data_IF_174658059994
#
_entry.id   IF_174658059994
#
_cell.length_a   1.000
_cell.length_b   1.000
_cell.length_c   1.000
_cell.angle_alpha   90.00
_cell.angle_beta   90.00
_cell.angle_gamma   90.00
#
_symmetry.space_group_name_H-M   'P 1'
#
loop_
_entity.id
_entity.type
_entity.pdbx_description
1 polymer ?
#
# COMPACT_ATOMS: atom_id res chain seq x y z
N UNK A 1 -12.26 -1.33 12.41
CA UNK A 1 -11.35 -2.15 11.63
C UNK A 1 -12.24 -3.18 10.93
N UNK A 2 -12.21 -3.28 9.60
CA UNK A 2 -13.28 -3.90 8.46
C UNK A 2 -12.78 -4.77 8.37
N UNK A 3 -13.51 -6.24 8.51
CA UNK A 3 -13.33 -7.34 7.95
C UNK A 3 -12.11 -7.90 7.20
N UNK A 4 -11.04 -8.83 7.56
CA UNK A 4 -10.46 -9.69 6.45
C UNK A 4 -10.71 -9.94 5.34
N UNK A 5 -9.37 -9.66 4.60
CA UNK A 5 -9.56 -9.99 2.71
C UNK A 5 -8.82 -10.79 2.37
N UNK A 6 -8.92 -11.57 1.52
CA UNK A 6 -7.25 -11.85 0.40
C UNK A 6 -7.36 -11.03 -0.45
N UNK A 7 -6.39 -10.56 -0.92
CA UNK A 7 -5.97 -9.93 -2.25
C UNK A 7 -4.90 -10.49 -2.99
N UNK A 8 -4.67 -10.62 -4.33
CA UNK A 8 -3.22 -10.99 -4.88
C UNK A 8 -3.36 -9.51 -5.64
N UNK A 9 -1.66 -9.59 -5.29
CA UNK A 9 -1.10 -8.34 -6.21
C UNK A 9 -0.45 -9.21 -7.38
N UNK A 10 -0.55 -9.13 -8.86
CA UNK A 10 0.29 -9.96 -9.55
C UNK A 10 1.62 -9.31 -9.47
N UNK A 11 2.78 -9.88 -10.32
CA UNK A 11 4.21 -9.37 -9.84
C UNK A 11 4.03 -8.59 -11.56
N UNK A 12 4.40 -7.31 -10.97
CA UNK A 12 4.47 -6.20 -12.19
C UNK A 12 5.24 -5.15 -11.58
N UNK A 13 5.48 -3.75 -12.71
CA UNK A 13 6.27 -3.24 -12.41
C UNK A 13 6.09 -1.75 -11.60
N UNK A 14 6.65 -1.51 -10.71
CA UNK A 14 6.12 -0.60 -9.88
C UNK A 14 7.18 0.41 -10.13
N UNK A 15 6.86 2.09 -10.23
CA UNK A 15 7.50 3.21 -9.85
C UNK A 15 7.96 3.64 -8.53
N UNK A 16 9.26 4.05 -8.35
CA UNK A 16 9.94 3.86 -6.79
C UNK A 16 9.80 5.10 -6.28
N UNK A 17 9.83 5.90 -5.83
CA UNK A 17 10.11 7.20 -5.19
C UNK A 17 11.72 7.45 -4.54
N UNK A 18 12.03 5.81 -4.40
CA UNK A 18 13.28 5.65 -3.51
C UNK A 18 12.92 5.80 -1.89
N UNK A 19 13.88 5.86 -1.01
CA UNK A 19 13.66 5.92 0.56
C UNK A 19 13.80 7.05 0.91
N UNK A 20 12.61 7.50 1.63
CA UNK A 20 12.56 8.83 2.39
C UNK A 20 11.59 9.39 3.45
N UNK A 21 10.92 10.58 3.67
CA UNK A 21 9.97 11.15 4.18
C UNK A 21 8.84 12.18 3.87
N UNK A 22 7.90 11.67 4.12
CA UNK A 22 6.88 12.61 4.00
C UNK A 22 7.47 13.90 4.39
N UNK A 23 7.17 15.25 3.80
CA UNK A 23 7.37 16.60 3.80
C UNK A 23 8.94 16.89 3.10
N UNK A 24 9.37 15.26 2.88
CA UNK A 24 11.01 15.72 2.00
C UNK A 24 10.83 16.22 0.60
N UNK A 25 11.42 16.95 -0.15
CA UNK A 25 11.72 16.90 -1.75
C UNK A 25 11.14 15.76 -2.39
N UNK A 26 11.93 14.70 -2.25
CA UNK A 26 11.67 13.57 -3.19
C UNK A 26 10.39 13.13 -3.31
N UNK A 27 9.67 13.06 -1.84
CA UNK A 27 8.23 12.54 -1.47
C UNK A 27 7.36 13.37 -2.28
N UNK A 28 7.75 14.99 -1.73
CA UNK A 28 6.43 16.15 -2.34
C UNK A 28 6.67 15.97 -3.88
N UNK A 29 8.14 15.27 -4.89
CA UNK A 29 7.53 15.54 -6.19
C UNK A 29 7.10 14.55 -6.82
N UNK A 30 7.14 13.06 -5.89
CA UNK A 30 6.12 11.56 -6.25
C UNK A 30 5.03 11.94 -6.14
N UNK A 31 4.44 12.68 -4.95
CA UNK A 31 3.06 13.18 -4.55
C UNK A 31 2.33 13.63 -5.97
N UNK A 32 3.28 14.87 -6.25
CA UNK A 32 2.74 16.26 -7.37
C UNK A 32 2.86 15.19 -8.51
N UNK A 33 3.69 14.10 -9.03
CA UNK A 33 3.85 12.98 -10.22
C UNK A 33 2.78 12.45 -9.89
N UNK A 34 2.33 11.47 -9.20
CA UNK A 34 1.32 10.44 -8.77
C UNK A 34 -0.03 11.22 -8.86
N UNK A 35 -0.51 12.35 -8.19
CA UNK A 35 -1.54 12.76 -8.17
C UNK A 35 -1.68 13.05 -10.05
N UNK A 36 -0.92 13.68 -10.97
CA UNK A 36 -0.93 13.88 -12.38
C UNK A 36 -1.39 13.04 -12.88
N UNK A 37 -1.24 11.35 -12.57
CA UNK A 37 -1.87 10.21 -13.05
C UNK A 37 -3.35 9.89 -13.15
N UNK A 38 -3.91 9.85 -13.91
CA UNK A 38 -5.60 9.19 -14.30
C UNK A 38 -6.21 8.62 -13.10
N UNK A 39 -6.88 9.00 -12.23
CA UNK A 39 -7.74 8.45 -11.38
C UNK A 39 -8.16 7.25 -11.84
N UNK A 40 -8.08 6.04 -11.42
CA UNK A 40 -8.77 4.81 -11.14
C UNK A 40 -9.80 4.28 -10.18
N UNK A 41 -10.86 3.56 -10.91
CA UNK A 41 -11.66 2.94 -9.59
C UNK A 41 -10.93 2.42 -8.21
N UNK A 42 -9.59 1.82 -8.16
CA UNK A 42 -9.22 1.55 -7.18
C UNK A 42 -7.03 2.21 -7.41
N UNK A 43 -7.00 2.17 -5.70
CA UNK A 43 -5.56 3.59 -5.38
C UNK A 43 -4.67 2.59 -6.59
N UNK A 44 -3.60 2.90 -7.05
CA UNK A 44 -2.40 2.21 -7.41
C UNK A 44 -1.01 2.47 -7.14
N UNK A 45 -1.29 3.29 -5.89
CA UNK A 45 0.35 3.49 -4.94
C UNK A 45 -0.35 2.51 -3.56
N UNK A 46 1.34 2.49 -3.26
CA UNK A 46 1.59 1.71 -2.24
C UNK A 46 2.61 2.51 -1.32
N UNK A 47 2.50 2.17 -0.48
CA UNK A 47 3.47 2.64 0.99
C UNK A 47 4.20 1.46 1.30
N UNK A 48 5.65 1.68 1.65
CA UNK A 48 5.91 0.67 3.01
C UNK A 48 7.32 1.43 3.83
N UNK A 49 7.49 0.41 5.18
CA UNK A 49 8.64 0.82 5.18
C UNK A 49 9.84 0.07 5.01
N UNK A 50 10.79 0.78 5.09
CA UNK A 50 12.56 0.50 4.25
C UNK A 50 13.23 0.36 5.93
N UNK A 51 12.88 0.26 6.90
CA UNK A 51 14.01 0.43 8.04
C UNK A 51 14.39 2.12 8.25
N UNK A 52 14.51 2.73 7.29
CA UNK A 52 15.23 4.18 7.39
C UNK A 52 14.25 4.82 6.96
N UNK A 53 13.39 4.67 6.33
CA UNK A 53 12.28 5.62 5.38
C UNK A 53 11.42 4.69 5.23
N UNK A 54 10.30 5.54 4.21
CA UNK A 54 9.27 5.16 3.82
C UNK A 54 9.38 4.78 2.15
N UNK A 55 9.23 3.90 1.55
CA UNK A 55 9.37 4.17 -0.03
C UNK A 55 7.39 3.90 -0.62
N UNK A 56 7.48 4.71 -1.61
CA UNK A 56 5.84 4.92 -1.95
C UNK A 56 6.60 4.55 -3.59
N UNK A 57 5.65 3.87 -3.60
CA UNK A 57 5.31 2.90 -5.44
C UNK A 57 4.19 3.30 -5.71
N UNK A 58 4.44 3.06 -7.17
CA UNK A 58 2.92 3.42 -7.93
C UNK A 58 3.22 2.41 -9.27
N UNK A 59 2.12 1.88 -9.59
CA UNK A 59 1.77 1.01 -10.95
C UNK A 59 1.98 1.49 -12.22
N UNK A 60 3.39 0.79 -12.47
CA UNK A 60 3.80 1.13 -13.65
C UNK A 60 3.03 0.83 -14.96
N UNK A 61 2.60 1.23 -16.05
CA UNK A 61 1.55 1.41 -17.16
C UNK A 61 2.49 2.03 -18.63
N UNK A 62 2.63 1.16 -19.63
CA UNK A 62 3.26 0.92 -20.58
C UNK A 62 3.20 2.58 -21.24
N UNK A 63 3.95 3.42 -21.23
CA UNK A 63 3.81 4.87 -22.18
C UNK A 63 4.01 5.43 -21.30
N UNK A 64 3.90 5.21 -19.96
CA UNK A 64 3.80 6.36 -18.53
C UNK A 64 5.19 6.88 -18.98
N UNK A 65 5.18 8.49 -18.52
CA UNK A 65 5.68 9.78 -18.76
C UNK A 65 6.58 9.29 -17.07
N UNK A 66 7.45 8.84 -16.65
CA UNK A 66 8.08 8.84 -15.47
C UNK A 66 9.32 9.76 -15.43
N UNK A 67 9.54 10.54 -14.19
CA UNK A 67 10.47 11.50 -14.29
C UNK A 67 11.57 10.29 -13.94
N UNK A 68 12.76 11.43 -14.20
CA UNK A 68 14.14 10.21 -13.82
C UNK A 68 14.62 10.45 -12.59
N UNK A 69 14.31 11.10 -12.05
CA UNK A 69 14.66 10.87 -10.46
C UNK A 69 14.53 9.44 -9.43
N UNK A 70 12.87 9.19 -10.51
CA UNK A 70 12.51 7.74 -10.05
C UNK A 70 12.85 6.42 -10.67
N UNK A 71 12.68 5.42 -10.09
CA UNK A 71 12.53 4.17 -10.96
C UNK A 71 11.95 3.12 -10.79
N UNK A 72 11.83 2.85 -11.80
CA UNK A 72 11.21 1.59 -12.07
C UNK A 72 11.52 0.17 -11.61
N UNK A 73 10.53 -0.33 -10.77
CA UNK A 73 11.11 -1.76 -10.29
C UNK A 73 10.60 -2.82 -10.39
N UNK A 74 11.04 -4.28 -10.25
CA UNK A 74 10.78 -5.26 -10.45
C UNK A 74 9.30 -5.47 -8.92
N UNK A 75 8.10 -5.48 -9.07
CA UNK A 75 7.43 -6.08 -7.82
C UNK A 75 7.18 -7.76 -7.79
N UNK A 76 7.81 -8.26 -6.89
CA UNK A 76 7.27 -8.91 -6.92
C UNK A 76 5.94 -10.19 -6.84
N UNK A 77 4.99 -9.15 -6.42
CA UNK A 77 3.65 -9.39 -5.70
C UNK A 77 3.28 -10.04 -4.95
N UNK A 78 2.08 -11.27 -5.07
CA UNK A 78 1.64 -12.15 -4.19
C UNK A 78 0.38 -12.31 -2.96
N UNK A 79 0.39 -12.89 -2.86
CA UNK A 79 -1.17 -12.76 -1.77
C UNK A 79 -0.82 -11.94 -0.31
N UNK A 80 -1.97 -11.37 0.11
CA UNK A 80 -1.69 -10.63 0.63
C UNK A 80 -3.10 -10.61 1.52
N UNK A 81 -3.06 -10.63 2.86
CA UNK A 81 -4.46 -10.41 3.95
C UNK A 81 -4.06 -8.85 4.08
N UNK A 82 -5.99 -8.18 3.70
CA UNK A 82 -6.08 -7.00 3.74
C UNK A 82 -7.32 -6.83 4.91
N UNK A 83 -6.92 -5.42 5.65
CA UNK A 83 -7.62 -5.13 6.60
C UNK A 83 -8.02 -3.19 6.34
N UNK A 84 -9.13 -2.81 6.36
CA UNK A 84 -9.52 -1.84 6.19
C UNK A 84 -9.80 -0.86 7.65
N UNK A 85 -9.33 0.33 8.15
CA UNK A 85 -9.26 1.44 8.86
C UNK A 85 -9.33 3.06 8.77
N UNK A 86 -9.50 3.36 9.91
CA UNK A 86 -8.98 5.03 9.76
C UNK A 86 -8.00 5.08 10.04
N UNK A 87 -6.87 6.15 9.00
CA UNK A 87 -5.68 6.25 9.05
C UNK A 87 -5.48 7.39 10.70
N UNK A 88 -4.30 6.51 11.23
CA UNK A 88 -3.39 7.31 12.46
C UNK A 88 -4.83 6.99 13.74
N UNK A 89 -5.61 6.07 13.57
CA UNK A 89 -6.85 5.80 14.71
C UNK A 89 -6.71 4.19 15.02
N UNK A 90 -5.55 3.30 13.48
CA UNK A 90 -5.47 2.22 13.92
C UNK A 90 -5.43 1.21 15.47
N UNK A 91 -5.97 0.54 15.84
CA UNK A 91 -5.23 -0.44 16.97
C UNK A 91 -4.40 -1.54 16.25
N UNK A 92 -3.23 -1.66 16.06
CA UNK A 92 -2.20 -2.11 15.55
C UNK A 92 -2.46 -3.84 16.49
N UNK A 93 -2.50 -3.89 17.34
CA UNK A 93 -2.09 -5.43 18.55
C UNK A 93 -3.61 -5.84 17.98
N UNK A 94 -4.77 -5.08 18.18
CA UNK A 94 -6.62 -5.56 17.35
C UNK A 94 -6.23 -6.31 16.64
N UNK A 95 -5.75 -5.23 15.10
CA UNK A 95 -5.70 -5.69 13.70
C UNK A 95 -4.67 -6.94 13.56
N UNK A 96 -3.75 -6.93 14.03
CA UNK A 96 -2.74 -7.80 14.07
C UNK A 96 -3.13 -9.14 14.98
N UNK A 97 -4.10 -9.35 15.53
CA UNK A 97 -5.30 -10.79 16.50
C UNK A 97 -5.65 -11.03 15.47
N UNK A 98 -6.52 -10.23 14.82
CA UNK A 98 -7.96 -10.87 13.91
C UNK A 98 -6.95 -11.10 12.73
N UNK A 99 -5.91 -10.75 12.33
CA UNK A 99 -5.79 -11.44 11.14
C UNK A 99 -5.19 -12.53 11.49
N UNK A 100 -4.45 -13.13 12.66
CA UNK A 100 -3.59 -13.73 12.83
C UNK A 100 -4.73 -14.92 12.91
N UNK A 101 -5.72 -14.87 13.76
CA UNK A 101 -7.32 -15.60 13.61
C UNK A 101 -7.47 -16.27 12.20
N UNK A 102 -8.10 -15.03 11.18
CA UNK A 102 -8.27 -15.46 10.10
C UNK A 102 -7.41 -16.26 9.48
N UNK A 103 -6.04 -15.61 9.45
CA UNK A 103 -4.95 -16.92 8.89
C UNK A 103 -5.22 -18.23 9.49
N UNK A 104 -5.12 -18.16 10.65
CA UNK A 104 -4.99 -19.72 11.23
C UNK A 104 -6.55 -20.59 10.93
N UNK A 105 -7.73 -19.48 11.02
CA UNK A 105 -8.97 -20.64 9.99
C UNK A 105 -9.01 -21.01 9.04
N UNK A 106 -7.94 -20.48 7.96
CA UNK A 106 -8.36 -20.29 6.70
C UNK A 106 -6.86 -20.68 5.76
N UNK A 107 -5.96 -21.39 6.90
CA UNK A 107 -4.62 -22.45 6.09
C UNK A 107 -3.92 -21.60 5.40
N UNK A 108 -3.95 -20.27 5.98
CA UNK A 108 -2.46 -19.27 5.32
C UNK A 108 -1.42 -19.17 7.02
N UNK A 109 -0.26 -18.60 6.52
CA UNK A 109 0.26 -17.89 7.05
C UNK A 109 1.43 -16.86 6.85
N UNK A 110 1.47 -16.31 8.11
CA UNK A 110 2.44 -14.72 7.03
C UNK A 110 3.70 -15.29 6.65
N UNK A 111 3.80 -13.91 5.15
CA UNK A 111 4.95 -13.68 4.43
C UNK A 111 6.15 -13.25 4.92
N UNK A 112 7.22 -13.39 6.04
CA UNK A 112 7.98 -12.61 6.00
C UNK A 112 8.59 -12.04 5.68
N UNK A 113 9.18 -12.46 4.07
CA UNK A 113 10.14 -12.52 3.25
C UNK A 113 9.40 -11.21 2.22
N UNK A 114 8.85 -10.71 2.47
CA UNK A 114 7.69 -9.59 1.71
C UNK A 114 7.33 -8.57 2.89
N UNK A 115 7.83 -7.29 2.21
CA UNK A 115 7.09 -6.45 3.07
C UNK A 115 5.82 -6.14 3.10
N UNK A 116 5.26 -5.78 4.31
CA UNK A 116 3.93 -4.74 4.50
C UNK A 116 3.24 -3.46 3.60
N UNK A 117 2.10 -3.57 3.09
CA UNK A 117 2.01 -2.56 2.81
C UNK A 117 0.65 -1.90 2.80
N UNK A 118 1.03 -0.54 2.45
CA UNK A 118 -0.21 0.76 3.26
C UNK A 118 -0.63 1.40 2.09
N UNK A 119 -1.70 1.58 1.66
CA UNK A 119 -2.57 2.54 0.70
C UNK A 119 -4.06 3.93 1.14
N UNK A 120 -3.58 4.66 1.39
CA UNK A 120 -5.16 5.70 1.24
C UNK A 120 -6.15 5.37 0.09
N UNK A 121 -7.17 4.74 0.81
CA UNK A 121 -8.06 4.62 -0.44
C UNK A 121 -9.12 5.39 -0.82
N UNK A 122 -9.03 6.41 0.68
CA UNK A 122 -9.95 7.92 0.17
C UNK A 122 -10.01 8.90 -0.73
N UNK A 123 -10.31 9.21 -1.86
CA UNK A 123 -10.33 10.63 -2.65
C UNK A 123 -10.15 12.03 -1.81
N UNK A 124 -9.97 12.73 -2.47
CA UNK A 124 -9.95 13.91 -1.92
C UNK A 124 -11.27 14.12 -1.50
N UNK A 125 -12.10 14.10 -2.46
CA UNK A 125 -13.86 14.38 -2.46
C UNK A 125 -14.53 13.77 -1.05
N UNK A 126 -14.37 12.38 -1.21
CA UNK A 126 -14.73 11.69 -0.17
C UNK A 126 -14.11 11.89 1.24
N UNK A 127 -12.98 12.40 1.48
CA UNK A 127 -12.01 12.99 2.80
C UNK A 127 -13.02 14.18 2.94
N UNK A 128 -13.28 14.93 2.09
CA UNK A 128 -13.56 16.05 2.64
C UNK A 128 -15.32 15.67 3.16
N UNK A 129 -16.29 15.12 2.75
CA UNK A 129 -17.56 14.26 3.56
C UNK A 129 -17.20 13.89 4.26
N UNK A 130 -16.34 13.10 4.27
CA UNK A 130 -16.55 12.03 5.44
C UNK A 130 -15.16 12.34 6.47
N UNK A 131 -14.69 13.37 6.43
CA UNK A 131 -13.56 13.61 7.98
C UNK A 131 -12.33 13.17 8.02
N UNK A 132 -11.91 11.69 7.57
CA UNK A 132 -11.18 11.01 7.40
C UNK A 132 -10.45 10.35 6.31
N UNK A 133 -8.96 9.74 6.65
CA UNK A 133 -8.47 8.94 5.34
C UNK A 133 -8.91 7.53 6.01
N UNK A 134 -9.59 6.63 5.17
CA UNK A 134 -9.49 5.17 5.29
C UNK A 134 -8.69 4.61 4.40
N UNK A 135 -7.34 3.63 5.18
CA UNK A 135 -6.33 2.82 4.88
C UNK A 135 -6.50 1.98 4.60
N UNK A 136 -5.75 1.31 3.47
CA UNK A 136 -6.05 -0.72 3.58
C UNK A 136 -4.56 -0.64 3.81
N UNK A 137 -4.53 -1.82 4.44
CA UNK A 137 -3.37 -2.28 5.61
C UNK A 137 -3.40 -3.61 4.76
N UNK A 138 -1.69 -4.00 3.92
CA UNK A 138 -1.69 -5.25 3.44
C UNK A 138 -0.56 -5.87 4.00
N UNK A 139 -1.20 -7.49 4.63
CA UNK A 139 0.02 -8.06 5.39
C UNK A 139 -0.01 -9.59 4.06
N UNK A 140 1.37 -10.07 4.15
CA UNK A 140 2.15 -10.55 3.08
C UNK A 140 1.58 -12.10 3.92
N UNK A 141 1.30 -13.11 3.07
CA UNK A 141 1.11 -14.06 3.11
C UNK A 141 1.07 -15.29 2.19
N UNK A 142 1.18 -16.51 2.69
CA UNK A 142 1.40 -17.19 1.97
C UNK A 142 0.85 -19.08 1.86
N UNK A 143 0.01 -19.97 1.65
CA UNK A 143 -0.59 -20.82 2.03
C UNK A 143 0.58 -21.96 3.20
N UNK A 144 0.06 -22.42 3.98
CA UNK A 144 0.65 -23.63 4.68
C UNK A 144 1.09 -24.67 4.20
#
# INVERSE_FOLDING_TARGET
MQGVRIYEIPACKMVSSGIGMFGEGTFNKFDEWLSSQKRGLFPKDFLYWAGEGFVWLYMYEDGMDVPKEFEIIDFQGGLYAVATDIDQKTDKELMNTEINKFLSENGFERDTSRSELGNIITSPLVKKIIGYDQMNYYFPIKAK
#
